data_IF_568123870055
#
_entry.id   IF_568123870055
#
_cell.length_a   1.000
_cell.length_b   1.000
_cell.length_c   1.000
_cell.angle_alpha   90.00
_cell.angle_beta   90.00
_cell.angle_gamma   90.00
#
_symmetry.space_group_name_H-M   'P 1'
#
loop_
_entity.id
_entity.type
_entity.pdbx_description
1 polymer ?
#
# COMPACT_ATOMS: atom_id res chain seq x y z
N UNK A 1 0.81 21.69 38.32
CA UNK A 1 0.22 21.73 37.20
C UNK A 1 0.93 20.90 35.67
N UNK A 2 0.01 20.38 35.62
CA UNK A 2 0.76 19.30 34.30
C UNK A 2 0.85 20.23 32.72
N UNK A 3 1.61 20.52 31.67
CA UNK A 3 0.86 21.21 30.35
C UNK A 3 0.14 20.58 30.01
N UNK A 4 -0.15 21.48 29.34
CA UNK A 4 -1.94 20.96 27.93
C UNK A 4 -0.95 20.70 26.87
N UNK A 5 -1.80 19.56 26.39
CA UNK A 5 -0.97 19.02 25.02
C UNK A 5 -2.16 18.92 23.95
N UNK A 6 -1.93 19.62 22.98
CA UNK A 6 -3.02 19.06 21.57
C UNK A 6 -2.17 18.81 20.17
N UNK A 7 -2.81 17.93 19.77
CA UNK A 7 -2.36 17.50 18.65
C UNK A 7 -2.91 17.12 17.82
N UNK A 8 -2.89 17.33 16.17
CA UNK A 8 -3.36 17.59 14.34
C UNK A 8 -2.60 16.45 14.13
N UNK A 9 -3.14 15.66 13.28
CA UNK A 9 -2.52 14.82 11.89
C UNK A 9 -3.63 14.70 10.61
N UNK A 10 -2.84 14.90 9.62
CA UNK A 10 -3.26 15.20 8.83
C UNK A 10 -2.16 14.45 7.20
N UNK A 11 -2.73 14.38 6.25
CA UNK A 11 -2.27 13.59 5.35
C UNK A 11 -1.73 14.94 4.47
N UNK A 12 -0.25 14.75 4.35
CA UNK A 12 0.57 15.83 3.20
C UNK A 12 0.63 15.19 2.01
N UNK A 13 0.55 13.66 1.87
CA UNK A 13 0.94 12.87 0.67
C UNK A 13 -0.06 13.71 -0.62
N UNK A 14 0.56 14.45 -1.74
CA UNK A 14 -0.58 14.36 -2.52
C UNK A 14 -1.46 13.60 -3.26
N UNK A 15 -0.57 12.19 -3.82
CA UNK A 15 -1.92 10.86 -4.30
C UNK A 15 -2.72 10.58 -3.12
N UNK A 16 -2.26 10.15 -2.02
CA UNK A 16 -3.26 9.84 -1.60
C UNK A 16 -4.25 10.68 -0.60
N UNK A 17 -3.90 12.36 -0.56
CA UNK A 17 -5.21 13.55 -0.97
C UNK A 17 -6.40 13.18 -1.76
N UNK A 18 -5.12 13.45 -2.72
CA UNK A 18 -6.39 13.16 -4.33
C UNK A 18 -7.42 11.88 -4.21
N UNK A 19 -6.58 10.99 -3.69
CA UNK A 19 -7.67 9.49 -3.82
C UNK A 19 -8.74 9.46 -2.46
N UNK A 20 -8.71 10.30 -1.67
CA UNK A 20 -9.27 10.14 -0.33
C UNK A 20 -10.43 11.41 -0.17
N UNK A 21 -9.87 12.49 -1.24
CA UNK A 21 -10.64 13.55 -1.32
C UNK A 21 -10.47 14.41 0.18
N UNK A 22 -9.22 14.09 1.00
CA UNK A 22 -9.81 14.58 2.03
C UNK A 22 -8.40 14.32 3.06
N UNK A 23 -7.55 15.34 3.29
CA UNK A 23 -6.00 15.18 3.58
C UNK A 23 -6.53 15.16 5.88
N UNK A 24 -7.83 15.26 5.81
CA UNK A 24 -8.01 14.76 7.47
C UNK A 24 -7.84 12.95 7.59
N UNK A 25 -8.05 12.12 6.43
CA UNK A 25 -8.37 10.69 5.92
C UNK A 25 -6.85 10.28 5.61
N UNK A 26 -6.61 9.44 6.05
CA UNK A 26 -5.16 8.88 5.84
C UNK A 26 -5.41 7.33 5.20
N UNK A 27 -4.80 7.27 4.49
CA UNK A 27 -4.67 5.59 4.17
C UNK A 27 -3.20 4.89 4.36
N UNK A 28 -3.36 3.72 5.16
CA UNK A 28 -2.48 3.10 6.00
C UNK A 28 -1.04 2.54 4.88
N UNK A 29 -0.02 2.84 5.32
CA UNK A 29 0.78 1.85 4.63
C UNK A 29 1.06 3.03 3.08
N UNK A 30 0.10 3.66 3.26
CA UNK A 30 0.39 5.29 2.10
C UNK A 30 0.86 6.99 2.71
N UNK A 31 0.10 7.10 3.09
CA UNK A 31 0.04 8.61 4.25
C UNK A 31 1.34 8.75 4.16
N UNK A 32 1.74 9.87 4.02
CA UNK A 32 2.45 10.64 4.60
C UNK A 32 1.68 11.57 5.94
N UNK A 33 1.89 11.21 7.43
CA UNK A 33 1.01 11.81 8.27
C UNK A 33 1.84 13.14 8.87
N UNK A 34 1.19 14.26 8.65
CA UNK A 34 2.01 14.99 9.52
C UNK A 34 1.59 15.49 10.51
N UNK A 35 2.25 15.26 11.47
CA UNK A 35 1.57 14.88 13.38
C UNK A 35 2.36 16.80 13.68
N UNK A 36 1.15 17.24 13.93
CA UNK A 36 1.64 18.47 14.56
C UNK A 36 1.05 18.77 15.94
N UNK A 37 2.44 19.00 17.09
CA UNK A 37 1.83 19.27 18.86
C UNK A 37 1.98 20.94 18.91
N UNK A 38 0.98 21.27 19.77
CA UNK A 38 0.62 22.71 20.76
C UNK A 38 1.01 22.15 22.17
N UNK A 39 2.18 22.37 22.72
CA UNK A 39 2.01 22.26 24.48
C UNK A 39 2.47 23.28 25.30
N UNK A 40 1.64 23.82 26.17
CA UNK A 40 1.94 24.63 26.93
C UNK A 40 2.22 24.32 28.42
N UNK A 41 3.32 24.59 28.68
CA UNK A 41 3.47 24.81 30.23
C UNK A 41 2.62 25.76 31.20
N UNK A 42 2.35 25.40 32.44
CA UNK A 42 1.99 26.25 33.39
C UNK A 42 2.79 26.46 34.30
N UNK A 43 2.31 27.47 35.14
CA UNK A 43 3.41 28.08 36.47
C UNK A 43 4.83 28.55 35.58
N UNK A 44 4.80 29.34 34.87
CA UNK A 44 6.16 29.80 34.82
C UNK A 44 7.03 28.70 34.19
N UNK A 45 6.71 27.51 33.76
CA UNK A 45 7.56 25.97 33.39
C UNK A 45 7.60 26.18 32.07
N UNK A 46 8.61 25.98 31.06
CA UNK A 46 8.88 25.76 29.65
C UNK A 46 8.74 24.66 29.41
N UNK A 47 8.37 24.13 27.86
CA UNK A 47 8.01 22.44 27.59
C UNK A 47 9.57 22.64 27.36
N UNK A 48 10.10 21.07 27.42
CA UNK A 48 11.46 20.98 27.78
C UNK A 48 11.97 19.53 26.69
N UNK A 49 10.28 18.58 25.93
CA UNK A 49 10.27 17.66 25.22
C UNK A 49 8.84 17.36 24.62
N UNK A 50 9.16 17.06 23.58
CA UNK A 50 7.78 16.81 22.87
C UNK A 50 7.67 15.45 22.15
N UNK A 51 6.95 14.35 21.65
CA UNK A 51 6.29 13.29 20.97
C UNK A 51 5.34 12.99 20.63
N UNK A 52 5.31 12.42 19.49
CA UNK A 52 4.25 11.55 19.30
C UNK A 52 4.85 9.79 18.65
N UNK A 53 4.04 9.04 19.37
CA UNK A 53 3.75 7.59 19.28
C UNK A 53 5.99 7.36 19.84
N UNK A 54 6.19 8.08 20.47
CA UNK A 54 7.36 8.06 21.26
C UNK A 54 8.48 8.56 20.06
N UNK A 55 8.34 9.37 19.16
CA UNK A 55 8.67 9.84 18.17
C UNK A 55 9.36 11.53 18.19
N UNK A 56 10.60 11.83 18.85
CA UNK A 56 11.11 13.16 19.47
C UNK A 56 10.79 14.27 18.36
N UNK A 57 9.80 15.24 18.71
CA UNK A 57 9.01 16.40 17.78
C UNK A 57 10.04 17.77 18.38
N UNK A 58 11.34 17.76 17.78
CA UNK A 58 11.99 19.03 18.28
C UNK A 58 11.57 20.73 18.03
N UNK A 59 10.48 20.69 16.76
CA UNK A 59 9.96 21.84 16.06
C UNK A 59 8.57 21.74 16.33
N UNK A 60 7.92 20.67 17.09
CA UNK A 60 6.70 20.83 16.97
C UNK A 60 5.82 20.25 15.91
N UNK A 61 6.37 19.86 14.53
CA UNK A 61 6.17 18.70 14.03
C UNK A 61 6.76 18.06 13.08
N UNK A 62 6.18 16.90 12.80
CA UNK A 62 7.14 15.55 12.41
C UNK A 62 5.96 14.97 11.24
N UNK A 63 7.12 14.35 10.23
CA UNK A 63 5.84 13.83 9.29
C UNK A 63 6.72 12.49 9.34
N UNK A 64 5.29 11.29 9.24
CA UNK A 64 5.50 9.64 9.73
C UNK A 64 5.42 9.64 8.22
N UNK A 65 5.95 8.60 7.08
CA UNK A 65 5.70 8.41 6.10
C UNK A 65 5.24 7.02 5.82
N UNK A 66 4.12 6.55 4.84
CA UNK A 66 3.94 4.93 4.91
C UNK A 66 3.17 4.62 5.92
N UNK A 67 2.63 5.39 6.87
CA UNK A 67 2.26 5.42 8.29
C UNK A 67 1.14 4.01 8.76
N UNK A 68 1.49 3.28 9.41
CA UNK A 68 0.57 1.74 9.78
C UNK A 68 -0.34 2.69 11.05
N UNK A 69 0.05 3.24 11.55
CA UNK A 69 -0.80 3.97 13.05
C UNK A 69 -2.22 4.41 12.52
N UNK A 70 -3.24 3.54 13.73
CA UNK A 70 -4.21 3.93 13.63
C UNK A 70 -4.84 4.95 14.59
N UNK A 71 -3.78 5.23 15.50
CA UNK A 71 -4.10 6.21 17.06
C UNK A 71 -2.96 6.84 16.79
N UNK A 72 -2.70 8.35 17.24
CA UNK A 72 -1.47 9.20 17.47
C UNK A 72 -1.24 9.54 19.04
N UNK A 73 -0.19 9.09 19.48
CA UNK A 73 -0.52 9.54 21.11
C UNK A 73 0.48 10.66 21.29
N UNK A 74 0.13 11.90 21.01
CA UNK A 74 0.79 13.85 21.67
C UNK A 74 1.47 13.75 22.99
N UNK A 75 2.30 13.67 23.35
CA UNK A 75 2.97 14.08 24.54
C UNK A 75 3.75 15.04 24.91
N UNK A 76 3.88 15.58 25.77
CA UNK A 76 4.68 16.48 26.24
C UNK A 76 5.20 16.62 27.41
N UNK A 77 6.55 17.12 27.48
CA UNK A 77 6.82 16.82 29.41
C UNK A 77 7.81 18.34 29.57
N UNK A 78 7.28 18.85 30.85
CA UNK A 78 7.75 20.51 31.01
C UNK A 78 8.95 20.31 31.78
N UNK A 79 9.63 21.48 31.56
CA UNK A 79 11.15 21.55 32.66
C UNK A 79 11.21 21.34 34.11
N UNK A 80 9.79 21.21 34.98
CA UNK A 80 9.83 20.11 35.89
C UNK A 80 9.98 19.29 36.04
N UNK A 81 9.68 18.18 34.93
CA UNK A 81 9.27 17.16 35.06
C UNK A 81 7.82 16.22 34.83
N UNK A 82 6.96 17.43 34.52
CA UNK A 82 5.67 16.58 34.57
C UNK A 82 4.97 16.67 32.71
N UNK A 83 4.42 15.49 32.54
CA UNK A 83 3.97 14.96 31.60
C UNK A 83 2.27 14.80 31.72
N UNK A 84 2.14 15.43 30.24
CA UNK A 84 0.38 15.11 29.62
C UNK A 84 0.54 14.38 28.35
N UNK A 85 -0.39 13.78 28.22
CA UNK A 85 -0.81 13.50 26.47
C UNK A 85 -1.94 13.92 26.26
N UNK A 86 -2.14 13.80 24.70
CA UNK A 86 -3.40 13.53 24.28
C UNK A 86 -3.22 12.89 22.60
N UNK A 87 -4.61 11.84 22.86
CA UNK A 87 -5.13 10.66 21.75
C UNK A 87 -5.81 11.54 20.93
N UNK A 88 -5.13 11.58 19.86
CA UNK A 88 -5.47 11.79 18.10
C UNK A 88 -5.90 10.38 17.62
N UNK A 89 -7.48 10.14 16.79
CA UNK A 89 -7.79 9.16 16.25
C UNK A 89 -8.06 9.61 14.61
N UNK A 90 -7.77 9.79 13.74
CA UNK A 90 -7.87 10.64 12.46
C UNK A 90 -8.76 9.16 11.82
N UNK A 91 -9.36 9.06 11.08
CA UNK A 91 -9.99 8.16 9.74
C UNK A 91 -8.94 7.71 9.49
N UNK A 92 -8.70 6.49 9.09
CA UNK A 92 -7.74 5.77 8.72
C UNK A 92 -8.53 4.44 7.54
N UNK A 93 -8.44 4.71 6.75
CA UNK A 93 -8.54 3.66 5.53
C UNK A 93 -7.39 2.56 5.28
N UNK A 94 -7.89 1.33 5.87
CA UNK A 94 -7.52 -0.18 6.55
C UNK A 94 -7.27 -0.69 5.03
N UNK A 95 -6.13 -0.04 4.17
CA UNK A 95 -5.04 -0.48 2.78
C UNK A 95 -4.94 -1.93 3.34
N UNK A 96 -4.82 -2.69 2.46
CA UNK A 96 -4.27 -3.95 2.33
C UNK A 96 -3.26 -3.75 1.30
N UNK A 97 -1.25 -3.83 1.58
CA UNK A 97 -0.85 -4.08 0.62
C UNK A 97 -1.01 -5.13 -0.45
N UNK A 98 -0.83 -4.27 -1.80
CA UNK A 98 -1.26 -5.35 -2.85
C UNK A 98 0.43 -6.43 -2.99
N UNK A 99 -0.03 -7.51 -3.21
CA UNK A 99 0.69 -8.78 -3.77
C UNK A 99 0.70 -9.40 -4.46
N UNK A 100 1.56 -10.51 -5.29
CA UNK A 100 1.31 -11.21 -6.91
C UNK A 100 1.83 -12.26 -6.44
N UNK A 101 1.18 -13.81 -6.50
CA UNK A 101 1.78 -14.81 -6.43
C UNK A 101 1.55 -15.93 -7.14
N UNK A 102 2.12 -16.05 -8.79
CA UNK A 102 1.93 -16.40 -9.76
C UNK A 102 2.36 -18.09 -10.26
N UNK A 103 1.65 -18.70 -10.42
CA UNK A 103 2.71 -20.23 -10.78
C UNK A 103 2.21 -20.45 -12.38
N UNK A 104 2.99 -20.34 -13.14
CA UNK A 104 2.65 -20.58 -14.76
C UNK A 104 3.07 -22.24 -14.93
N UNK A 105 2.75 -22.89 -16.16
CA UNK A 105 2.43 -24.29 -16.23
C UNK A 105 2.18 -24.41 -17.83
N UNK A 106 2.38 -25.19 -18.91
CA UNK A 106 2.28 -25.62 -20.04
C UNK A 106 1.23 -26.84 -19.46
N UNK A 107 0.26 -26.55 -20.46
CA UNK A 107 -0.97 -27.59 -20.31
C UNK A 107 -0.34 -28.97 -20.81
N UNK A 108 0.33 -29.26 -21.22
CA UNK A 108 1.51 -30.70 -21.44
C UNK A 108 2.68 -30.18 -21.94
N UNK A 109 3.70 -31.46 -21.97
CA UNK A 109 4.78 -30.98 -22.19
C UNK A 109 4.99 -30.60 -23.66
N UNK A 110 4.31 -31.09 -24.79
CA UNK A 110 4.74 -30.63 -26.38
C UNK A 110 3.55 -29.73 -26.45
N UNK A 111 2.86 -29.04 -25.14
CA UNK A 111 2.10 -28.12 -25.67
C UNK A 111 2.48 -26.83 -25.83
N UNK A 112 1.82 -25.82 -26.90
CA UNK A 112 2.51 -24.58 -27.24
C UNK A 112 1.57 -23.78 -26.17
N UNK A 113 0.41 -23.73 -25.19
CA UNK A 113 -0.73 -23.31 -24.29
C UNK A 113 0.38 -22.91 -23.05
N UNK A 114 0.27 -22.11 -22.58
CA UNK A 114 0.72 -21.58 -21.42
C UNK A 114 -0.32 -21.05 -20.36
N UNK A 115 -0.50 -21.57 -19.11
CA UNK A 115 -1.34 -21.02 -18.59
C UNK A 115 -0.79 -20.60 -17.02
N UNK A 116 -1.37 -19.21 -15.94
CA UNK A 116 -1.12 -19.25 -15.13
C UNK A 116 -2.54 -19.23 -14.13
N UNK A 117 -2.14 -19.47 -12.65
CA UNK A 117 -2.58 -19.11 -11.46
C UNK A 117 -2.38 -18.35 -10.78
N UNK A 118 -3.03 -17.17 -10.04
CA UNK A 118 -2.17 -16.54 -9.50
C UNK A 118 -3.11 -16.55 -8.04
N UNK A 119 -2.43 -15.59 -7.21
CA UNK A 119 -3.28 -15.14 -5.73
C UNK A 119 -2.38 -14.20 -5.14
N UNK A 120 -3.39 -13.35 -4.32
CA UNK A 120 -2.81 -12.14 -3.49
C UNK A 120 -3.35 -11.49 -2.45
N UNK A 121 -2.63 -10.35 -2.11
CA UNK A 121 -3.59 -9.65 -1.36
C UNK A 121 -4.25 -8.08 -2.18
N UNK A 122 -5.17 -7.79 -1.74
CA UNK A 122 -5.75 -6.61 -2.12
C UNK A 122 -6.66 -6.14 -1.84
N UNK A 123 -6.50 -4.83 -1.74
CA UNK A 123 -7.71 -4.00 -0.49
C UNK A 123 -8.73 -3.78 -1.70
N UNK A 124 -9.74 -4.24 -1.98
CA UNK A 124 -11.42 -4.16 -2.35
C UNK A 124 -12.60 -2.68 -2.25
N UNK A 125 -11.83 -2.03 -1.31
CA UNK A 125 -12.47 -1.43 -0.65
C UNK A 125 -12.27 0.55 -1.57
N UNK A 126 -13.36 1.17 -1.10
CA UNK A 126 -12.99 2.60 -1.35
C UNK A 126 -12.22 3.55 -0.30
N UNK A 127 -11.51 4.43 -1.85
CA UNK A 127 -10.73 5.46 -1.04
C UNK A 127 -11.34 6.39 -0.24
N UNK A 128 -12.44 7.20 -0.84
CA UNK A 128 -13.31 8.13 -0.70
C UNK A 128 -13.75 8.52 -1.85
N UNK A 129 -12.94 9.45 -2.64
CA UNK A 129 -13.11 10.18 -3.92
C UNK A 129 -12.70 8.68 -5.18
N UNK A 130 -12.35 7.99 -4.74
CA UNK A 130 -11.86 7.22 -5.56
C UNK A 130 -12.02 5.56 -5.14
N UNK A 131 -12.83 4.67 -5.89
CA UNK A 131 -13.08 3.29 -5.39
C UNK A 131 -10.98 2.34 -5.87
N UNK A 132 -10.83 1.61 -5.36
CA UNK A 132 -9.87 0.46 -5.53
C UNK A 132 -10.00 -0.53 -6.69
N UNK A 133 -9.71 -0.19 -7.66
CA UNK A 133 -9.70 -1.53 -8.90
C UNK A 133 -8.16 -1.83 -9.21
N UNK A 134 -8.35 -3.67 -9.77
CA UNK A 134 -7.23 -4.40 -9.91
C UNK A 134 -7.14 -4.41 -11.56
N UNK A 135 -5.88 -4.35 -11.45
CA UNK A 135 -5.63 -4.89 -12.55
C UNK A 135 -4.12 -5.99 -12.81
N UNK A 136 -4.72 -6.80 -13.66
CA UNK A 136 -3.78 -8.03 -13.68
C UNK A 136 -3.22 -8.10 -15.57
N UNK A 137 -1.75 -8.09 -15.57
CA UNK A 137 -1.78 -8.23 -17.08
C UNK A 137 -0.17 -8.94 -16.82
N UNK A 138 0.45 -9.65 -18.08
CA UNK A 138 1.30 -10.40 -18.05
C UNK A 138 2.01 -9.84 -19.56
N UNK A 139 3.69 -10.13 -19.97
CA UNK A 139 4.12 -9.86 -21.27
C UNK A 139 5.02 -11.63 -20.88
N UNK A 140 5.67 -11.90 -22.03
CA UNK A 140 6.40 -12.90 -21.99
C UNK A 140 7.54 -12.23 -23.20
N UNK A 141 8.64 -12.92 -23.29
CA UNK A 141 10.09 -12.85 -23.84
C UNK A 141 10.58 -14.30 -23.91
N UNK A 142 11.27 -14.55 -25.51
CA UNK A 142 11.88 -16.04 -25.55
C UNK A 142 13.12 -15.96 -24.74
N UNK A 143 13.43 -16.89 -23.73
CA UNK A 143 14.71 -17.20 -22.95
C UNK A 143 15.87 -16.58 -23.64
N UNK A 144 16.92 -15.72 -22.98
CA UNK A 144 18.23 -15.38 -23.66
C UNK A 144 17.92 -14.33 -24.45
N UNK A 145 16.45 -13.55 -25.12
CA UNK A 145 16.29 -12.10 -25.52
C UNK A 145 16.39 -11.29 -25.08
N UNK A 146 16.53 -10.29 -25.88
CA UNK A 146 16.14 -8.86 -24.52
C UNK A 146 14.80 -8.44 -24.77
N UNK A 147 14.07 -8.89 -26.09
CA UNK A 147 12.82 -8.04 -26.37
C UNK A 147 11.70 -8.84 -25.55
N UNK A 148 11.06 -8.05 -24.88
CA UNK A 148 9.56 -8.63 -24.16
C UNK A 148 8.48 -8.28 -25.28
N UNK A 149 7.62 -8.91 -24.94
CA UNK A 149 6.25 -8.84 -25.76
C UNK A 149 5.27 -7.62 -25.18
N UNK A 150 4.63 -6.52 -26.13
CA UNK A 150 3.44 -5.96 -25.31
C UNK A 150 2.88 -6.58 -24.08
N UNK A 151 2.41 -5.63 -23.03
CA UNK A 151 1.68 -6.28 -21.99
C UNK A 151 0.34 -6.78 -22.47
N UNK A 152 -0.27 -8.21 -22.27
CA UNK A 152 -1.60 -8.93 -22.20
C UNK A 152 -2.05 -7.95 -20.77
N UNK A 153 -3.72 -7.52 -20.86
CA UNK A 153 -4.27 -7.25 -19.61
C UNK A 153 -5.21 -8.84 -19.62
N UNK A 154 -5.45 -9.24 -18.37
CA UNK A 154 -6.05 -10.57 -17.84
C UNK A 154 -7.60 -10.11 -17.80
N UNK A 155 -8.53 -10.96 -18.57
CA UNK A 155 -9.78 -10.40 -18.03
C UNK A 155 -10.29 -10.39 -16.71
N UNK A 156 -10.71 -9.19 -16.30
CA UNK A 156 -11.60 -9.19 -15.42
C UNK A 156 -12.59 -10.19 -14.67
N UNK A 157 -13.33 -10.84 -15.60
CA UNK A 157 -13.75 -12.19 -15.51
C UNK A 157 -13.05 -13.06 -15.18
N UNK A 158 -11.90 -13.39 -15.47
CA UNK A 158 -10.74 -14.29 -14.94
C UNK A 158 -10.06 -14.02 -13.30
N UNK A 159 -10.71 -12.93 -12.93
CA UNK A 159 -10.03 -12.44 -11.36
C UNK A 159 -11.19 -12.94 -10.66
N UNK A 160 -10.71 -13.64 -9.25
CA UNK A 160 -12.29 -13.67 -8.35
C UNK A 160 -11.36 -12.89 -7.07
N UNK A 161 -12.34 -12.21 -7.20
CA UNK A 161 -12.53 -10.75 -5.59
C UNK A 161 -13.57 -11.21 -4.46
N UNK A 162 -12.73 -12.09 -3.92
CA UNK A 162 -14.18 -12.01 -2.45
C UNK A 162 -14.48 -11.09 -1.59
N UNK A 163 -13.57 -10.14 -1.45
CA UNK A 163 -13.95 -9.16 -0.52
C UNK A 163 -13.10 -8.97 0.52
N UNK A 164 -12.59 -10.21 1.07
CA UNK A 164 -11.77 -9.95 2.17
C UNK A 164 -10.65 -9.94 2.71
N UNK A 165 -10.15 -9.10 1.54
CA UNK A 165 -8.61 -8.21 1.50
C UNK A 165 -7.81 -9.98 0.57
N UNK A 166 -8.28 -10.60 -0.24
CA UNK A 166 -7.46 -11.51 -1.22
C UNK A 166 -8.01 -11.20 -2.63
N UNK A 167 -7.26 -11.84 -3.53
CA UNK A 167 -8.15 -12.27 -4.74
C UNK A 167 -7.10 -13.44 -5.43
N UNK A 168 -7.38 -13.92 -6.52
CA UNK A 168 -6.78 -15.27 -7.27
C UNK A 168 -7.78 -15.36 -8.33
N UNK A 169 -6.83 -15.61 -9.54
CA UNK A 169 -7.17 -16.46 -10.87
C UNK A 169 -8.74 -17.04 -10.46
N UNK A 170 -9.95 -17.26 -11.22
CA UNK A 170 -10.94 -17.89 -11.52
C UNK A 170 -10.70 -19.10 -12.36
N UNK A 171 -9.60 -20.31 -11.55
CA UNK A 171 -8.98 -21.05 -12.76
C UNK A 171 -8.08 -20.73 -12.75
N UNK A 172 -7.22 -21.59 -13.95
CA UNK A 172 -6.26 -21.54 -14.83
C UNK A 172 -6.53 -20.30 -16.32
N UNK A 173 -5.99 -19.56 -16.06
CA UNK A 173 -5.58 -18.54 -17.19
C UNK A 173 -4.67 -18.83 -17.91
N UNK A 174 -5.57 -18.99 -19.57
CA UNK A 174 -4.32 -19.33 -20.82
C UNK A 174 -3.90 -18.23 -20.75
N UNK A 175 -2.50 -18.17 -21.33
CA UNK A 175 -2.33 -16.82 -21.54
C UNK A 175 -1.82 -16.75 -23.51
N UNK A 176 -1.83 -17.90 -24.34
CA UNK A 176 -2.05 -17.73 -25.33
C UNK A 176 -1.09 -19.17 -25.95
N UNK A 177 -1.34 -19.41 -27.23
CA UNK A 177 -1.13 -20.48 -27.83
C UNK A 177 -0.03 -20.46 -28.58
N UNK A 178 0.92 -19.40 -28.71
CA UNK A 178 2.22 -18.90 -29.39
C UNK A 178 3.52 -19.67 -28.42
N UNK A 179 3.43 -20.13 -27.92
CA UNK A 179 4.66 -20.92 -27.09
C UNK A 179 5.12 -22.01 -27.79
N UNK A 180 6.56 -21.83 -27.97
CA UNK A 180 7.07 -23.20 -28.90
C UNK A 180 7.34 -24.16 -27.62
N UNK A 181 6.86 -25.23 -27.41
CA UNK A 181 7.34 -26.24 -26.73
C UNK A 181 8.30 -26.49 -26.36
N UNK A 182 9.33 -26.11 -28.09
CA UNK A 182 10.77 -26.86 -27.58
C UNK A 182 11.53 -25.38 -27.18
N UNK A 183 10.83 -24.58 -26.72
CA UNK A 183 11.65 -23.46 -26.37
C UNK A 183 11.51 -22.85 -24.76
N UNK A 184 12.41 -22.27 -24.09
CA UNK A 184 11.88 -21.92 -22.93
C UNK A 184 11.60 -20.09 -23.40
N UNK A 185 10.55 -19.20 -22.23
CA UNK A 185 10.32 -18.46 -21.86
C UNK A 185 10.42 -17.69 -20.32
N UNK A 186 10.95 -16.11 -20.19
CA UNK A 186 10.34 -15.73 -19.38
C UNK A 186 9.09 -15.48 -19.42
N UNK A 187 8.30 -15.10 -18.13
CA UNK A 187 6.90 -14.51 -18.14
C UNK A 187 7.52 -14.02 -17.14
N UNK A 188 6.31 -12.74 -17.18
CA UNK A 188 6.56 -11.52 -15.96
C UNK A 188 4.67 -11.40 -16.11
N UNK A 189 4.08 -11.15 -14.96
CA UNK A 189 2.70 -10.68 -14.17
C UNK A 189 3.21 -9.49 -13.52
N UNK A 190 2.26 -8.52 -13.59
CA UNK A 190 2.05 -7.74 -12.58
C UNK A 190 0.55 -7.06 -12.62
N UNK A 191 0.38 -7.23 -11.10
CA UNK A 191 -0.79 -6.51 -10.38
C UNK A 191 -0.31 -5.32 -10.23
N UNK A 192 -1.20 -4.43 -10.42
CA UNK A 192 -1.85 -2.92 -10.39
C UNK A 192 -2.85 -2.63 -10.18
N UNK A 193 -2.95 -1.54 -8.49
CA UNK A 193 -3.83 -1.28 -7.94
C UNK A 193 -4.32 0.31 -8.35
N UNK A 194 -5.45 0.70 -7.74
CA UNK A 194 -5.89 2.17 -7.90
C UNK A 194 -5.65 3.42 -7.62
N UNK A 195 -4.74 2.90 -6.21
CA UNK A 195 -3.66 3.62 -5.65
C UNK A 195 -1.84 3.70 -5.80
N UNK A 196 -2.26 3.37 -7.57
CA UNK A 196 -0.56 3.28 -7.93
C UNK A 196 0.23 2.31 -7.95
N UNK A 197 -0.21 1.43 -7.18
CA UNK A 197 0.95 0.62 -6.36
C UNK A 197 1.21 -0.55 -7.65
N UNK A 198 1.90 -1.03 -8.40
CA UNK A 198 2.53 -1.71 -9.01
C UNK A 198 3.32 -2.95 -8.57
N UNK A 199 3.00 -4.57 -8.36
CA UNK A 199 3.94 -5.59 -7.99
C UNK A 199 3.61 -6.22 -8.99
N UNK A 200 5.22 -6.70 -9.35
CA UNK A 200 5.93 -7.84 -10.09
C UNK A 200 6.34 -9.34 -10.03
N UNK A 201 5.92 -10.11 -10.74
CA UNK A 201 6.41 -11.47 -10.66
C UNK A 201 7.07 -11.71 -12.03
N UNK A 202 8.39 -12.39 -11.47
CA UNK A 202 9.32 -12.69 -12.87
C UNK A 202 9.36 -14.40 -12.58
N UNK A 203 8.83 -15.20 -13.93
CA UNK A 203 10.00 -16.78 -13.43
C UNK A 203 10.36 -16.91 -14.93
N UNK A 204 11.22 -17.33 -14.86
CA UNK A 204 11.97 -18.04 -16.39
C UNK A 204 11.97 -19.83 -16.13
N UNK A 205 11.05 -20.30 -17.45
CA UNK A 205 10.67 -21.90 -17.50
C UNK A 205 11.54 -22.37 -18.11
#
# INVERSE_FOLDING_TARGET
CKPTVYGTVTDVNATTVSLTGNAKTLIRYKSTASCEIVATAKNSASISAQYVNGIYIPSGTVEIQNSEAVSFDFSATDSRGYSASALVKPTVIPYIPLTINPTFRRVSPTSNIITVEFYGNFFSGNFGASSNALKVKYRYKEYGTETWSAYVTISASSINIPGDGTYNSNGAVTLGSNFDYRKSYDLEIVAQDGSGTAVLSEVSS
#
